data_IF_532627034154
#
_entry.id   IF_532627034154
#
_cell.length_a   1.000
_cell.length_b   1.000
_cell.length_c   1.000
_cell.angle_alpha   90.00
_cell.angle_beta   90.00
_cell.angle_gamma   90.00
#
_symmetry.space_group_name_H-M   'P 1'
#
loop_
_entity.id
_entity.type
_entity.pdbx_description
1 polymer ?
#
# COMPACT_ATOMS: atom_id res chain seq x y z
N UNK A 1 8.36 0.91 -9.82
CA UNK A 1 7.96 1.67 -8.88
C UNK A 1 6.89 2.64 -9.18
N UNK A 2 5.56 2.10 -8.77
CA UNK A 2 4.70 3.31 -8.93
C UNK A 2 4.85 4.66 -7.77
N UNK A 3 4.75 5.71 -8.67
CA UNK A 3 5.14 7.07 -7.68
C UNK A 3 3.98 7.47 -7.01
N UNK A 4 4.28 8.39 -5.92
CA UNK A 4 3.25 9.06 -4.93
C UNK A 4 2.36 9.79 -5.98
N UNK A 5 3.06 10.36 -7.22
CA UNK A 5 1.15 10.64 -7.85
C UNK A 5 1.12 10.58 -8.84
N UNK A 6 1.40 8.83 -9.87
CA UNK A 6 0.08 8.06 -10.28
C UNK A 6 -0.59 7.36 -8.76
N UNK A 7 -0.18 7.40 -7.74
CA UNK A 7 -1.51 6.50 -6.65
C UNK A 7 -2.31 7.93 -6.48
N UNK A 8 -2.23 8.90 -6.72
CA UNK A 8 -2.72 10.19 -6.43
C UNK A 8 -3.77 9.81 -7.24
N UNK A 9 -2.83 9.95 -8.90
CA UNK A 9 -3.73 10.26 -10.39
C UNK A 9 -5.18 8.93 -10.25
N UNK A 10 -4.72 8.02 -9.79
CA UNK A 10 -5.39 6.95 -9.63
C UNK A 10 -6.69 6.81 -8.34
N UNK A 11 -6.31 7.29 -7.90
CA UNK A 11 -7.22 7.30 -6.47
C UNK A 11 -7.97 8.86 -6.56
N UNK A 12 -7.82 9.72 -7.75
CA UNK A 12 -8.65 10.88 -7.89
C UNK A 12 -9.32 9.97 -9.14
N UNK A 13 -8.93 9.42 -10.47
CA UNK A 13 -9.58 8.66 -10.83
C UNK A 13 -10.87 7.86 -10.62
N UNK A 14 -10.63 6.77 -9.32
CA UNK A 14 -11.37 6.32 -8.46
C UNK A 14 -12.53 6.54 -7.44
N UNK A 15 -11.76 7.49 -6.93
CA UNK A 15 -12.64 7.90 -5.66
C UNK A 15 -12.84 9.33 -5.83
N UNK A 16 -12.72 10.06 -6.62
CA UNK A 16 -13.12 11.59 -6.53
C UNK A 16 -11.46 12.52 -6.03
N UNK A 17 -10.89 11.55 -5.32
CA UNK A 17 -9.75 12.68 -4.80
C UNK A 17 -8.65 11.93 -4.28
N UNK A 18 -7.14 12.39 -4.27
CA UNK A 18 -6.03 12.11 -4.01
C UNK A 18 -5.73 11.23 -2.85
N UNK A 19 -6.31 11.23 -2.03
CA UNK A 19 -5.57 10.35 -0.73
C UNK A 19 -4.23 10.50 -0.17
N UNK A 20 -3.82 11.97 -0.72
CA UNK A 20 -2.19 12.32 -0.47
C UNK A 20 -1.57 11.53 1.03
N UNK A 21 -2.09 12.31 2.12
CA UNK A 21 -2.04 11.85 3.29
C UNK A 21 -1.86 10.06 3.61
N UNK A 22 -2.96 9.50 2.89
CA UNK A 22 -2.85 7.96 2.81
C UNK A 22 -1.42 7.06 2.51
N UNK A 23 -0.78 7.73 1.27
CA UNK A 23 -0.16 7.48 0.19
C UNK A 23 1.18 7.40 1.33
N UNK A 24 0.71 8.90 1.40
CA UNK A 24 2.77 9.19 2.38
C UNK A 24 2.40 8.29 4.03
N UNK A 25 1.40 7.96 4.30
CA UNK A 25 1.29 7.07 5.48
C UNK A 25 1.99 5.53 5.04
N UNK A 26 1.48 5.28 4.07
CA UNK A 26 1.21 3.82 3.18
C UNK A 26 3.16 3.60 3.66
N UNK A 27 3.69 4.76 2.59
CA UNK A 27 5.57 5.05 2.14
C UNK A 27 6.12 5.77 2.99
N UNK A 28 5.55 5.88 4.70
CA UNK A 28 6.28 6.75 5.67
C UNK A 28 7.75 6.35 5.81
N UNK A 29 8.00 4.42 5.59
CA UNK A 29 9.35 4.29 5.48
C UNK A 29 10.32 3.96 4.05
N UNK A 30 10.03 4.38 3.40
CA UNK A 30 10.82 4.44 2.12
C UNK A 30 11.71 5.02 2.11
N UNK A 31 13.17 5.20 1.55
CA UNK A 31 13.99 5.08 1.86
C UNK A 31 14.63 5.68 2.94
N UNK A 32 14.04 5.19 4.04
CA UNK A 32 14.47 5.16 5.68
C UNK A 32 16.10 4.26 5.23
N UNK A 33 16.76 4.57 6.35
CA UNK A 33 18.15 3.80 6.83
C UNK A 33 18.41 2.24 7.21
N UNK A 34 16.98 1.91 7.97
CA UNK A 34 16.75 0.80 8.05
C UNK A 34 15.70 -0.08 7.10
N UNK A 35 14.97 0.41 6.16
CA UNK A 35 14.25 -0.36 5.79
C UNK A 35 14.55 -0.18 3.83
N UNK A 36 14.99 1.19 3.31
CA UNK A 36 15.55 1.49 2.07
C UNK A 36 14.49 1.64 0.95
N UNK A 37 14.54 0.56 -0.03
CA UNK A 37 13.20 0.25 -1.21
C UNK A 37 12.51 -0.87 -0.52
N UNK A 38 12.96 -1.46 0.42
CA UNK A 38 12.36 -2.83 1.03
C UNK A 38 11.22 -2.00 2.21
N UNK A 39 10.45 -1.48 2.14
CA UNK A 39 9.70 -1.08 3.09
C UNK A 39 8.10 -1.20 3.30
N UNK A 40 7.77 -1.65 2.05
CA UNK A 40 6.25 -2.27 1.52
C UNK A 40 5.75 -3.21 2.66
N UNK A 41 6.76 -4.21 2.99
CA UNK A 41 6.36 -4.65 4.07
C UNK A 41 5.68 -5.03 5.14
N UNK A 42 6.47 -3.50 6.03
CA UNK A 42 5.62 -2.86 6.77
C UNK A 42 4.05 -2.29 6.92
N UNK A 43 3.55 -2.14 6.07
CA UNK A 43 2.18 -1.77 5.78
C UNK A 43 1.47 -1.38 4.36
N UNK A 44 2.14 -2.88 3.56
CA UNK A 44 1.52 -2.64 2.76
C UNK A 44 0.45 -3.89 2.48
N UNK A 45 0.18 -4.32 3.50
CA UNK A 45 -0.79 -5.47 3.71
C UNK A 45 -2.33 -5.22 4.49
N UNK A 46 -3.35 -6.31 4.85
CA UNK A 46 -4.70 -6.49 5.21
C UNK A 46 -4.78 -5.49 6.59
N UNK A 47 -3.67 -5.83 7.41
CA UNK A 47 -3.27 -4.85 8.50
C UNK A 47 -3.24 -3.14 8.59
N UNK A 48 -2.23 -3.27 7.58
CA UNK A 48 -2.35 -2.10 7.02
C UNK A 48 -3.29 -0.83 7.03
N UNK A 49 -3.91 -1.77 6.03
CA UNK A 49 -5.38 -1.04 5.61
C UNK A 49 -6.55 -1.03 6.53
N UNK A 50 -6.24 -1.69 8.03
CA UNK A 50 -7.36 -1.42 8.85
C UNK A 50 -6.64 -0.28 9.48
N UNK A 51 -5.69 -0.28 9.97
CA UNK A 51 -5.01 0.97 10.37
C UNK A 51 -5.45 2.50 9.76
N UNK A 52 -5.11 2.15 8.39
CA UNK A 52 -5.73 3.58 7.35
C UNK A 52 -7.15 3.70 7.88
N UNK A 53 -7.61 2.99 8.02
CA UNK A 53 -9.55 2.95 8.18
C UNK A 53 -9.48 3.77 9.58
N UNK A 54 -8.77 3.09 10.36
CA UNK A 54 -9.09 3.55 12.29
C UNK A 54 -8.57 4.89 12.02
N UNK A 55 -7.01 5.51 11.33
CA UNK A 55 -6.60 6.99 11.39
C UNK A 55 -7.66 8.30 10.65
N UNK A 56 -7.91 7.74 9.40
CA UNK A 56 -7.92 8.33 7.86
C UNK A 56 -9.44 8.40 7.88
N UNK A 57 -10.27 7.20 7.84
CA UNK A 57 -11.76 7.09 8.23
C UNK A 57 -11.99 5.79 6.91
N UNK A 58 -13.33 5.23 6.49
CA UNK A 58 -13.70 4.13 5.91
C UNK A 58 -13.34 4.03 4.20
N UNK A 59 -13.86 5.54 3.32
CA UNK A 59 -13.13 5.42 2.33
C UNK A 59 -11.60 5.62 2.31
N UNK A 60 -10.76 6.07 3.49
CA UNK A 60 -9.40 5.77 2.50
C UNK A 60 -8.86 4.08 2.96
N UNK A 61 -9.30 3.31 3.54
CA UNK A 61 -9.41 2.30 3.19
C UNK A 61 -9.38 1.52 2.11
N UNK A 62 -10.39 1.86 0.83
CA UNK A 62 -10.24 1.76 -0.45
C UNK A 62 -8.63 2.30 -1.16
N UNK A 63 -8.44 3.71 -0.41
CA UNK A 63 -7.14 4.11 -1.92
C UNK A 63 -6.39 3.31 -1.47
N UNK A 64 -6.39 2.86 0.23
CA UNK A 64 -4.96 1.84 0.67
C UNK A 64 -4.94 0.98 0.11
N UNK A 65 -6.08 0.28 -0.46
CA UNK A 65 -6.39 -1.23 -1.10
C UNK A 65 -5.71 -0.93 -2.68
N UNK A 66 -6.21 -0.04 -3.07
CA UNK A 66 -5.29 0.56 -4.45
C UNK A 66 -4.11 0.80 -4.74
N UNK A 67 -3.87 1.66 -3.80
CA UNK A 67 -2.38 1.57 -3.84
C UNK A 67 -1.15 0.21 -3.86
N UNK A 68 -1.90 -0.92 -2.50
CA UNK A 68 -1.14 -1.68 -1.80
C UNK A 68 -1.17 -2.78 -3.71
N UNK A 69 -2.58 -3.07 -4.06
CA UNK A 69 -2.36 -3.84 -5.21
C UNK A 69 -1.49 -2.94 -6.29
N UNK A 70 -1.95 -2.14 -6.80
CA UNK A 70 -0.68 -1.44 -7.60
C UNK A 70 0.52 -2.28 -7.70
N UNK A 71 1.05 -1.72 -6.25
CA UNK A 71 2.43 -2.07 -5.93
C UNK A 71 2.83 -3.57 -5.89
N UNK A 72 1.75 -4.17 -4.96
CA UNK A 72 2.27 -5.48 -5.07
C UNK A 72 1.77 -6.25 -6.76
N UNK A 73 1.17 -5.80 -7.79
CA UNK A 73 1.58 -6.19 -9.17
C UNK A 73 2.53 -6.06 -9.64
N UNK A 74 3.51 -4.68 -9.21
CA UNK A 74 4.77 -4.33 -9.58
C UNK A 74 6.03 -5.64 -9.43
N UNK A 75 5.80 -6.22 -7.92
CA UNK A 75 6.38 -7.35 -7.42
C UNK A 75 6.02 -8.66 -7.82
N UNK A 76 5.23 -9.02 -8.96
CA UNK A 76 4.90 -9.73 -9.34
C UNK A 76 3.61 -10.57 -8.77
N UNK A 77 2.82 -10.24 -7.80
CA UNK A 77 1.48 -10.57 -7.23
C UNK A 77 0.35 -10.65 -8.46
N UNK A 78 -0.57 -11.91 -8.66
CA UNK A 78 -1.43 -11.75 -9.31
C UNK A 78 -2.85 -11.95 -8.88
N UNK A 79 -3.83 -11.68 -8.99
CA UNK A 79 -5.21 -12.18 -8.64
C UNK A 79 -5.53 -13.31 -8.11
N UNK A 80 -4.88 -14.14 -8.32
CA UNK A 80 -4.41 -15.98 -8.07
C UNK A 80 -3.89 -16.07 -6.95
N UNK A 81 -3.20 -14.87 -6.59
CA UNK A 81 -2.25 -14.93 -4.91
C UNK A 81 -3.55 -14.14 -4.00
N UNK A 82 -3.23 -14.80 -2.50
CA UNK A 82 -3.73 -14.24 -1.80
C UNK A 82 -3.16 -12.76 -1.61
N UNK A 83 -4.49 -12.04 -1.10
CA UNK A 83 -4.05 -10.43 -0.32
C UNK A 83 -2.88 -10.70 1.04
N UNK A 84 -2.10 -10.11 1.10
CA UNK A 84 -1.12 -10.66 2.35
C UNK A 84 -1.73 -9.91 3.49
N UNK A 85 -2.07 -10.60 4.45
CA UNK A 85 -2.87 -10.07 5.54
C UNK A 85 -1.97 -9.36 6.69
N UNK A 86 -0.63 -9.79 7.19
CA UNK A 86 0.33 -9.08 7.59
C UNK A 86 1.54 -9.11 6.94
N UNK A 87 2.48 -8.18 8.03
CA UNK A 87 4.02 -7.83 7.66
C UNK A 87 5.00 -9.53 7.55
N UNK A 88 4.27 -10.75 8.41
CA UNK A 88 4.70 -11.92 8.64
C UNK A 88 4.43 -12.69 7.33
N UNK A 89 3.35 -12.44 6.59
CA UNK A 89 2.31 -13.43 5.87
C UNK A 89 3.52 -12.56 4.51
N UNK A 90 3.42 -11.47 4.35
CA UNK A 90 3.92 -10.34 2.97
C UNK A 90 5.53 -10.93 2.74
N UNK A 91 5.91 -11.19 3.76
CA UNK A 91 7.61 -12.00 3.85
C UNK A 91 7.61 -13.30 2.86
N UNK A 92 6.69 -14.15 3.68
CA UNK A 92 6.66 -15.48 3.50
C UNK A 92 5.93 -15.34 1.68
N UNK A 93 5.33 -14.82 1.64
CA UNK A 93 4.93 -14.40 -0.08
C UNK A 93 6.30 -14.49 -1.22
N UNK A 94 7.11 -14.11 -0.81
CA UNK A 94 8.58 -13.95 -0.77
C UNK A 94 8.92 -12.53 -1.69
N UNK A 95 8.27 -11.68 -0.80
CA UNK A 95 8.09 -9.89 -1.13
C UNK A 95 8.68 -9.05 -0.32
N UNK A 96 9.14 -7.91 -0.42
CA UNK A 96 10.52 -7.64 0.11
C UNK A 96 10.25 -6.10 0.07
#
# INVERSE_FOLDING_TARGET
>A
MSSFEKHCAESIALLGRPFADVHRWLDEFAGSKDYGFRHRHKRHHEAGIKQVIEIFGEEAGQAARSHIISDLKEEGWTEKDHFPRDEKDYIAMGFF
#
